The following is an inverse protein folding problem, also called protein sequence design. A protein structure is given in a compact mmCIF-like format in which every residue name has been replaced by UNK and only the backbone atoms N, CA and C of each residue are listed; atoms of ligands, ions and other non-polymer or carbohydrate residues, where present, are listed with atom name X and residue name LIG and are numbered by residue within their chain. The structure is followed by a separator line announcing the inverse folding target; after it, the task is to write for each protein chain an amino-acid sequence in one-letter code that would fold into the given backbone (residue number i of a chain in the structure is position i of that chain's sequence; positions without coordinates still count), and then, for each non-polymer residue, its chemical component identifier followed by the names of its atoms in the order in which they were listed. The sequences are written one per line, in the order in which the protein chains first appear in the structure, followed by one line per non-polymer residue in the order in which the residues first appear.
data_IF_483653579564
#
_entry.id   IF_483653579564
#
_cell.length_a   1.000
_cell.length_b   1.000
_cell.length_c   1.000
_cell.angle_alpha   90.00
_cell.angle_beta   90.00
_cell.angle_gamma   90.00
#
_symmetry.space_group_name_H-M   'P 1'
#
loop_
_entity.id
_entity.type
_entity.pdbx_description
1 polymer ?
#
# COMPACT_ATOMS: atom_id res chain seq x y z
N UNK A 1 -23.00 -12.65 -17.10
CA UNK A 1 -22.47 -11.45 -16.60
C UNK A 1 -20.65 -11.83 -16.47
N UNK A 2 -20.41 -11.75 -17.53
CA UNK A 2 -19.18 -12.76 -18.49
C UNK A 2 -18.02 -12.10 -18.06
N UNK A 3 -17.55 -11.37 -16.74
CA UNK A 3 -16.51 -11.19 -16.35
C UNK A 3 -16.13 -10.51 -15.05
N UNK A 4 -16.90 -11.93 -13.66
CA UNK A 4 -16.81 -11.71 -12.49
C UNK A 4 -15.44 -11.27 -11.50
N UNK A 5 -14.90 -11.72 -12.94
CA UNK A 5 -13.02 -11.46 -11.59
C UNK A 5 -12.79 -10.09 -12.09
N UNK A 6 -12.97 -9.54 -12.84
CA UNK A 6 -12.80 -8.04 -13.40
C UNK A 6 -12.90 -6.98 -12.70
N UNK A 7 -14.13 -6.96 -11.68
CA UNK A 7 -14.49 -6.38 -10.78
C UNK A 7 -14.86 -7.46 -9.07
N UNK A 8 -13.73 -7.57 -8.82
CA UNK A 8 -14.56 -8.45 -7.69
C UNK A 8 -14.80 -7.39 -6.20
N UNK A 9 -15.59 -7.61 -5.47
CA UNK A 9 -15.94 -7.65 -4.35
C UNK A 9 -14.80 -6.61 -3.11
N UNK A 10 -14.22 -7.70 -3.01
CA UNK A 10 -12.55 -7.92 -2.43
C UNK A 10 -11.63 -7.88 -3.43
N UNK A 11 -10.43 -7.53 -3.11
CA UNK A 11 -9.48 -7.84 -3.72
C UNK A 11 -8.41 -9.09 -3.37
N UNK A 12 -7.76 -9.63 -4.06
CA UNK A 12 -7.36 -10.92 -4.10
C UNK A 12 -5.82 -11.12 -3.61
N UNK A 13 -6.01 -9.98 -3.17
CA UNK A 13 -4.24 -9.47 -2.74
C UNK A 13 -3.03 -8.97 -3.97
N UNK A 14 -1.78 -9.80 -3.49
CA UNK A 14 -1.14 -8.81 -4.48
C UNK A 14 -1.23 -9.53 -5.66
N UNK A 15 -1.02 -8.92 -7.44
CA UNK A 15 -1.10 -9.32 -8.13
C UNK A 15 -0.01 -10.50 -8.20
N UNK A 16 0.03 -11.83 -9.09
CA UNK A 16 1.14 -13.13 -9.35
C UNK A 16 2.22 -11.85 -9.78
N UNK A 17 3.63 -12.57 -10.29
CA UNK A 17 4.84 -11.97 -9.83
C UNK A 17 4.29 -11.57 -11.79
N UNK A 18 4.93 -10.40 -11.59
CA UNK A 18 4.63 -9.94 -13.10
C UNK A 18 6.48 -10.10 -13.54
N UNK A 19 6.61 -10.20 -14.90
CA UNK A 19 7.97 -9.86 -15.70
C UNK A 19 8.82 -8.67 -15.35
N UNK A 20 7.74 -7.53 -15.36
CA UNK A 20 8.43 -6.36 -15.31
C UNK A 20 8.12 -5.87 -14.01
N UNK A 21 9.14 -5.83 -13.02
CA UNK A 21 9.34 -4.79 -11.87
C UNK A 21 8.88 -3.22 -11.93
N UNK A 22 8.12 -2.94 -10.92
CA UNK A 22 8.08 -1.29 -11.03
C UNK A 22 9.31 -0.59 -10.60
N UNK A 23 9.71 0.40 -11.43
CA UNK A 23 11.49 0.97 -10.61
C UNK A 23 10.69 2.40 -10.80
N UNK A 24 10.98 3.31 -9.67
CA UNK A 24 10.51 4.68 -9.56
C UNK A 24 11.97 5.01 -9.69
N UNK A 25 11.93 5.97 -10.83
CA UNK A 25 13.63 6.51 -11.33
C UNK A 25 13.20 7.84 -10.46
N UNK A 26 14.27 8.30 -9.73
CA UNK A 26 14.43 9.57 -8.65
C UNK A 26 15.29 11.24 -10.09
N UNK A 27 14.50 12.07 -10.53
CA UNK A 27 15.31 12.71 -11.37
C UNK A 27 16.47 13.28 -10.85
N UNK A 28 17.46 14.02 -11.27
CA UNK A 28 18.91 14.15 -10.63
C UNK A 28 18.88 15.36 -10.07
N UNK A 29 19.02 15.13 -8.81
CA UNK A 29 19.26 16.40 -7.71
C UNK A 29 17.88 16.12 -6.56
N UNK A 30 16.98 15.00 -7.08
CA UNK A 30 15.74 14.87 -5.90
C UNK A 30 16.09 13.66 -4.78
N UNK A 31 15.94 14.15 -3.66
CA UNK A 31 15.95 13.60 -2.54
C UNK A 31 14.21 12.97 -2.34
N UNK A 32 14.85 12.08 -0.96
CA UNK A 32 13.74 11.53 -0.49
C UNK A 32 13.38 12.24 0.88
N UNK A 33 11.76 12.54 1.31
CA UNK A 33 11.51 13.32 2.22
C UNK A 33 11.26 12.83 3.39
N UNK A 34 11.93 12.76 4.01
CA UNK A 34 11.12 11.71 5.72
C UNK A 34 10.41 13.40 6.30
N UNK A 35 8.92 13.06 6.67
CA UNK A 35 8.22 13.92 7.41
C UNK A 35 7.68 12.83 8.37
N UNK A 36 7.20 13.60 9.55
CA UNK A 36 6.02 13.33 11.18
C UNK A 36 4.86 12.75 9.69
N UNK A 37 4.25 11.56 10.62
CA UNK A 37 2.64 11.51 10.30
C UNK A 37 1.80 12.84 11.08
N UNK A 38 0.91 12.84 10.37
CA UNK A 38 -0.50 13.30 10.78
C UNK A 38 -0.88 13.36 12.20
N UNK A 39 -1.33 14.49 12.65
CA UNK A 39 -2.20 14.21 14.10
C UNK A 39 -3.31 13.74 13.73
N UNK A 40 -4.02 12.48 14.18
CA UNK A 40 -4.70 11.56 14.45
C UNK A 40 -6.27 11.96 15.74
N UNK A 41 -7.29 12.20 15.52
CA UNK A 41 -8.28 11.81 16.40
C UNK A 41 -7.94 10.48 16.94
N UNK A 42 -8.43 9.76 17.94
CA UNK A 42 -8.42 8.56 18.51
C UNK A 42 -9.45 7.63 17.56
N UNK A 43 -10.28 8.13 17.41
CA UNK A 43 -11.63 7.00 16.17
C UNK A 43 -10.53 6.99 15.16
N UNK A 44 -9.82 7.79 14.28
CA UNK A 44 -9.17 7.86 13.09
C UNK A 44 -7.97 6.84 13.03
N UNK A 45 -7.58 7.09 13.85
CA UNK A 45 -6.53 6.46 14.44
C UNK A 45 -6.81 5.06 14.58
N UNK A 46 -7.89 4.30 15.50
CA UNK A 46 -8.52 2.93 15.11
C UNK A 46 -8.60 2.49 14.01
N UNK A 47 -9.30 3.05 13.21
CA UNK A 47 -9.61 2.95 11.91
C UNK A 47 -8.09 2.63 10.69
N UNK A 48 -7.54 3.53 10.80
CA UNK A 48 -5.95 3.43 10.24
C UNK A 48 -5.89 2.28 10.70
N UNK A 49 -5.34 1.83 11.91
CA UNK A 49 -5.14 0.70 12.46
C UNK A 49 -5.47 -0.73 11.24
N UNK A 50 -6.51 -0.51 11.52
CA UNK A 50 -7.63 -1.72 11.13
C UNK A 50 -7.54 -1.92 9.72
N UNK A 51 -7.27 -0.81 8.36
CA UNK A 51 -6.68 -1.09 7.18
C UNK A 51 -5.83 -1.38 7.11
N UNK A 52 -4.51 -0.79 8.13
CA UNK A 52 -2.77 -1.58 8.29
C UNK A 52 -2.90 -2.86 8.04
N UNK A 53 -3.70 -3.26 9.22
CA UNK A 53 -3.90 -4.84 9.44
C UNK A 53 -4.37 -5.61 8.17
N UNK A 54 -5.46 -5.04 7.37
CA UNK A 54 -5.83 -5.86 6.48
C UNK A 54 -5.14 -5.67 5.08
N UNK A 55 -4.60 -4.64 5.12
CA UNK A 55 -3.75 -4.46 4.30
C UNK A 55 -2.23 -5.46 4.12
N UNK A 56 -1.74 -5.33 5.53
CA UNK A 56 -0.42 -6.34 5.65
C UNK A 56 -0.97 -7.72 5.61
N UNK A 57 -2.26 -8.25 6.12
CA UNK A 57 -2.99 -9.55 5.73
C UNK A 57 -3.06 -10.38 4.45
N UNK A 58 -3.87 -9.41 3.73
CA UNK A 58 -3.86 -9.25 2.04
C UNK A 58 -2.26 -9.38 1.29
N UNK A 59 -0.96 -8.79 2.23
CA UNK A 59 0.57 -9.08 1.71
C UNK A 59 0.70 -7.43 1.04
N UNK A 60 -0.71 -6.62 0.39
CA UNK A 60 0.03 -5.50 -0.44
C UNK A 60 1.05 -4.83 0.53
N UNK A 61 1.27 -4.19 1.90
CA UNK A 61 2.73 -3.65 2.47
C UNK A 61 3.08 -4.48 3.23
N UNK A 62 4.04 -4.40 3.93
CA UNK A 62 5.32 -5.26 4.82
C UNK A 62 5.92 -4.01 5.47
N UNK A 63 6.21 -4.25 6.60
CA UNK A 63 7.26 -3.56 7.18
C UNK A 63 8.41 -3.45 6.80
N UNK A 64 9.13 -1.74 7.20
CA UNK A 64 10.00 -1.01 6.02
C UNK A 64 10.69 -0.29 7.25
N UNK A 65 12.11 0.05 6.74
CA UNK A 65 12.77 0.86 7.41
C UNK A 65 13.41 1.71 6.11
N UNK A 66 13.07 3.04 5.74
CA UNK A 66 13.25 3.65 4.62
C UNK A 66 14.34 5.07 5.22
N UNK A 67 15.33 5.47 4.47
CA UNK A 67 15.67 6.22 5.05
C UNK A 67 15.44 7.64 5.06
#
# INVERSE_FOLDING_TARGET
QDFPEVFPKDLPGLPSIRPVEFQIDLLPGATLVARAPYRLAPSEMKELVEQLKELSDKGFIRPSSSP
#
